data_IF_070463799090
#
_entry.id   IF_070463799090
#
_cell.length_a   1.000
_cell.length_b   1.000
_cell.length_c   1.000
_cell.angle_alpha   90.00
_cell.angle_beta   90.00
_cell.angle_gamma   90.00
#
_symmetry.space_group_name_H-M   'P 1'
#
loop_
_entity.id
_entity.type
_entity.pdbx_description
1 polymer ?
#
# COMPACT_ATOMS: atom_id res chain seq x y z
N UNK A 1 25.59 12.25 -15.26
CA UNK A 1 26.22 12.61 -13.77
C UNK A 1 25.00 13.34 -12.50
N UNK A 2 24.13 13.88 -12.71
CA UNK A 2 23.00 14.95 -12.40
C UNK A 2 22.05 13.53 -12.21
N UNK A 3 22.09 13.02 -13.06
CA UNK A 3 20.99 11.83 -12.86
C UNK A 3 20.86 10.73 -11.42
N UNK A 4 22.58 10.48 -11.65
CA UNK A 4 22.97 9.77 -10.86
C UNK A 4 22.63 10.28 -9.29
N UNK A 5 23.22 11.31 -8.66
CA UNK A 5 23.00 12.03 -7.61
C UNK A 5 21.32 12.56 -7.19
N UNK A 6 20.47 12.65 -8.28
CA UNK A 6 19.32 12.41 -7.48
C UNK A 6 18.57 10.97 -6.95
N UNK A 7 19.18 10.25 -8.19
CA UNK A 7 18.71 8.66 -7.52
C UNK A 7 19.15 8.27 -5.78
N UNK A 8 20.49 8.99 -6.00
CA UNK A 8 21.22 8.49 -4.41
C UNK A 8 20.67 9.08 -3.70
N UNK A 9 20.44 10.64 -3.47
CA UNK A 9 19.80 11.45 -2.44
C UNK A 9 18.50 10.98 -1.95
N UNK A 10 17.64 10.38 -3.49
CA UNK A 10 16.17 9.80 -3.20
C UNK A 10 16.44 8.63 -2.26
N UNK A 11 17.70 7.82 -2.39
CA UNK A 11 17.63 6.59 -1.64
C UNK A 11 18.24 6.59 -0.26
N UNK A 12 19.46 7.65 -0.14
CA UNK A 12 20.04 7.70 0.81
C UNK A 12 19.33 9.10 2.33
N UNK A 13 18.51 9.41 2.12
CA UNK A 13 18.09 9.94 2.39
C UNK A 13 16.65 9.14 3.47
N UNK A 14 16.25 8.36 2.83
CA UNK A 14 15.44 7.06 3.17
C UNK A 14 15.84 6.53 4.50
N UNK A 15 17.71 6.44 4.12
CA UNK A 15 18.48 5.09 5.00
C UNK A 15 18.68 5.83 6.13
N UNK A 16 19.02 7.23 6.55
CA UNK A 16 19.26 8.02 7.31
C UNK A 16 17.90 8.00 8.58
N UNK A 17 17.34 7.67 8.25
CA UNK A 17 16.25 7.81 9.38
C UNK A 17 15.72 6.36 10.33
N UNK A 18 16.02 5.62 9.74
CA UNK A 18 16.32 4.18 10.58
C UNK A 18 16.62 4.35 11.75
N UNK A 19 17.31 5.34 12.37
CA UNK A 19 18.13 5.05 13.96
C UNK A 19 17.30 5.00 15.07
N UNK A 20 15.78 5.41 14.55
CA UNK A 20 14.90 6.11 15.44
C UNK A 20 14.22 5.01 16.18
N UNK A 21 14.40 3.38 15.75
CA UNK A 21 13.70 2.36 16.50
C UNK A 21 14.83 1.66 18.00
N UNK A 22 15.39 2.69 18.62
CA UNK A 22 16.49 2.42 19.71
C UNK A 22 15.28 2.94 20.79
N UNK A 23 14.39 3.27 21.30
CA UNK A 23 13.78 3.94 22.13
C UNK A 23 12.32 3.20 22.05
N UNK A 24 12.11 2.15 23.02
CA UNK A 24 11.25 1.43 23.35
C UNK A 24 10.53 2.19 24.19
N UNK A 25 9.79 3.26 23.37
CA UNK A 25 8.96 4.10 24.37
C UNK A 25 7.22 3.30 23.86
N UNK A 26 6.44 2.56 24.15
CA UNK A 26 5.23 2.31 23.69
C UNK A 26 4.36 3.76 23.55
N UNK A 27 4.35 3.82 22.14
CA UNK A 27 3.15 4.84 21.82
C UNK A 27 2.06 4.64 22.60
N UNK A 28 2.04 5.39 23.70
CA UNK A 28 0.18 5.00 24.36
C UNK A 28 -0.05 6.49 23.64
N UNK A 29 -0.81 6.44 22.39
CA UNK A 29 -1.86 7.23 21.98
C UNK A 29 -2.86 7.58 22.85
N UNK A 30 -3.14 8.66 23.06
CA UNK A 30 -3.98 8.95 24.05
C UNK A 30 -5.54 8.48 23.21
N UNK A 31 -6.19 7.35 23.96
CA UNK A 31 -7.24 6.56 23.87
C UNK A 31 -8.14 7.85 23.36
N UNK A 32 -8.66 8.16 21.99
CA UNK A 32 -9.73 9.19 21.68
C UNK A 32 -10.93 8.69 22.37
N UNK A 33 -11.89 8.93 23.58
CA UNK A 33 -13.35 8.54 23.44
C UNK A 33 -13.91 8.72 22.27
N UNK A 34 -14.19 7.45 22.06
CA UNK A 34 -15.49 6.96 20.74
C UNK A 34 -15.35 7.96 19.26
N UNK A 35 -13.92 7.25 18.53
CA UNK A 35 -14.66 8.04 17.21
C UNK A 35 -15.59 7.53 16.34
N UNK A 36 -16.83 8.17 16.61
CA UNK A 36 -17.87 7.87 15.62
C UNK A 36 -17.85 8.63 14.29
N UNK A 37 -16.98 7.56 13.45
CA UNK A 37 -16.87 8.27 11.82
C UNK A 37 -18.36 8.37 11.16
N UNK A 38 -18.10 9.59 11.09
CA UNK A 38 -19.97 9.79 10.26
C UNK A 38 -19.61 9.48 9.39
N UNK A 39 -20.77 8.35 8.55
CA UNK A 39 -21.15 7.69 7.88
C UNK A 39 -21.40 8.91 6.73
N UNK A 40 -20.79 8.78 5.82
CA UNK A 40 -21.54 9.84 4.51
C UNK A 40 -22.41 9.09 3.86
N UNK A 41 -23.66 8.86 3.85
CA UNK A 41 -24.54 8.27 3.03
C UNK A 41 -25.00 8.75 1.73
N UNK A 42 -24.29 8.47 0.98
CA UNK A 42 -24.40 8.44 -0.72
C UNK A 42 -24.05 7.18 -1.16
N UNK A 43 -24.53 6.23 -0.84
CA UNK A 43 -24.90 4.87 -1.76
C UNK A 43 -25.42 5.18 -2.58
N UNK A 44 -24.09 5.76 -3.89
CA UNK A 44 -24.98 5.74 -5.49
C UNK A 44 -24.57 4.07 -6.01
N UNK A 45 -25.80 3.92 -6.11
CA UNK A 45 -25.66 2.06 -6.56
C UNK A 45 -25.31 1.95 -8.14
N UNK A 46 -24.59 2.94 -8.81
CA UNK A 46 -24.11 2.85 -9.94
C UNK A 46 -22.61 3.14 -9.81
N UNK A 47 -22.08 1.87 -10.21
CA UNK A 47 -19.99 1.13 -9.88
C UNK A 47 -19.71 2.44 -11.16
N UNK A 48 -19.25 3.32 -11.36
CA UNK A 48 -18.61 4.29 -12.20
C UNK A 48 -16.86 3.40 -11.79
N UNK A 49 -16.38 2.47 -12.40
CA UNK A 49 -14.91 2.70 -12.38
C UNK A 49 -14.02 3.79 -12.79
N UNK A 50 -13.28 3.86 -12.17
CA UNK A 50 -11.97 5.14 -12.94
C UNK A 50 -11.43 3.43 -13.76
N UNK A 51 -11.66 4.56 -15.22
CA UNK A 51 -11.28 3.82 -16.33
C UNK A 51 -9.53 4.15 -16.30
N UNK A 52 -9.10 4.66 -15.78
CA UNK A 52 -7.93 5.47 -16.00
C UNK A 52 -7.81 6.68 -17.02
N UNK A 53 -6.16 7.36 -17.31
CA UNK A 53 -5.68 7.62 -18.60
C UNK A 53 -5.81 7.01 -19.78
N UNK A 54 -6.01 6.79 -21.04
CA UNK A 54 -6.00 5.59 -21.99
C UNK A 54 -4.65 5.28 -21.77
N UNK A 55 -3.64 5.46 -21.25
CA UNK A 55 -2.46 5.16 -21.65
C UNK A 55 -2.07 4.23 -20.15
N UNK A 56 -2.59 4.77 -19.48
CA UNK A 56 -2.70 3.70 -18.17
C UNK A 56 -3.45 2.47 -18.17
N UNK A 57 -3.52 1.14 -18.70
CA UNK A 57 -4.51 0.12 -18.67
C UNK A 57 -3.93 -1.18 -18.44
N UNK A 58 -4.60 -1.88 -17.38
CA UNK A 58 -4.48 -3.07 -16.42
C UNK A 58 -4.73 -4.52 -16.97
N UNK A 59 -4.11 -5.13 -17.42
CA UNK A 59 -4.86 -6.39 -18.11
C UNK A 59 -5.85 -7.32 -17.06
N UNK A 60 -7.21 -7.40 -17.54
CA UNK A 60 -8.39 -7.97 -16.76
C UNK A 60 -7.45 -9.56 -15.87
N UNK A 61 -6.45 -10.14 -16.32
CA UNK A 61 -6.12 -11.49 -15.51
C UNK A 61 -5.81 -11.13 -14.42
N UNK A 62 -5.27 -9.79 -14.17
CA UNK A 62 -5.06 -8.93 -12.47
C UNK A 62 -6.02 -9.21 -11.99
N UNK A 63 -7.27 -9.23 -11.61
CA UNK A 63 -8.80 -9.16 -11.05
C UNK A 63 -8.86 -10.75 -11.31
N UNK A 64 -7.90 -11.82 -11.45
CA UNK A 64 -8.48 -13.23 -11.18
C UNK A 64 -7.25 -13.90 -10.40
N UNK A 65 -7.71 -15.01 -10.09
CA UNK A 65 -6.23 -15.44 -9.46
C UNK A 65 -4.87 -15.66 -10.05
N UNK A 66 -4.11 -15.19 -9.72
CA UNK A 66 -2.98 -14.98 -10.64
C UNK A 66 -2.05 -16.66 -10.64
N UNK A 67 -1.15 -16.81 -11.07
CA UNK A 67 -0.56 -17.83 -11.13
C UNK A 67 0.83 -17.10 -9.92
N UNK A 68 1.00 -18.75 -8.86
CA UNK A 68 1.74 -18.60 -7.58
C UNK A 68 2.76 -19.95 -8.08
N UNK A 69 3.91 -19.40 -7.28
CA UNK A 69 4.72 -20.77 -6.66
C UNK A 69 4.68 -20.09 -5.09
N UNK A 70 4.45 -21.72 -4.65
CA UNK A 70 4.92 -21.51 -3.37
C UNK A 70 6.65 -21.26 -3.15
N UNK A 71 7.48 -20.81 -1.98
CA UNK A 71 8.57 -20.20 -1.87
C UNK A 71 8.78 -20.40 -0.28
N UNK A 72 8.60 -21.84 0.04
CA UNK A 72 8.62 -22.31 1.20
C UNK A 72 10.02 -22.19 1.84
N UNK A 73 11.19 -21.88 1.33
CA UNK A 73 12.47 -22.04 1.33
C UNK A 73 13.00 -20.33 2.57
N UNK A 74 11.56 -19.62 2.27
CA UNK A 74 11.25 -18.08 2.34
C UNK A 74 10.78 -18.39 3.92
N UNK A 75 9.79 -18.95 3.99
CA UNK A 75 9.18 -19.05 5.40
C UNK A 75 9.11 -18.51 6.48
N UNK A 76 9.14 -17.70 7.02
CA UNK A 76 8.58 -17.39 8.26
C UNK A 76 7.56 -17.69 9.06
N UNK A 77 7.85 -19.08 9.43
CA UNK A 77 7.55 -19.75 10.76
C UNK A 77 6.90 -19.69 11.92
N UNK A 78 7.62 -18.80 12.31
CA UNK A 78 8.03 -17.69 13.83
C UNK A 78 6.68 -16.70 13.80
N UNK A 79 6.55 -16.15 12.16
CA UNK A 79 5.78 -14.99 12.39
C UNK A 79 4.33 -15.47 11.92
N UNK A 80 4.38 -16.83 11.35
CA UNK A 80 2.77 -17.31 10.83
C UNK A 80 2.83 -17.17 8.76
N UNK A 81 3.75 -16.34 8.74
CA UNK A 81 3.77 -16.07 7.16
C UNK A 81 4.44 -16.87 6.13
N UNK A 82 3.92 -17.08 5.40
CA UNK A 82 4.15 -18.29 4.55
C UNK A 82 4.84 -17.64 3.06
N UNK A 83 5.57 -18.28 2.43
CA UNK A 83 6.31 -17.30 0.87
C UNK A 83 5.80 -16.94 -0.55
N UNK A 84 5.50 -16.53 -1.15
CA UNK A 84 4.90 -16.91 -2.55
C UNK A 84 5.74 -16.43 -3.52
N UNK A 85 5.79 -16.46 -4.73
CA UNK A 85 6.05 -15.51 -5.97
C UNK A 85 4.70 -15.26 -7.15
N UNK A 86 4.35 -14.68 -6.90
CA UNK A 86 2.66 -14.19 -7.67
C UNK A 86 3.10 -13.32 -9.25
N UNK A 87 2.35 -14.44 -10.10
CA UNK A 87 2.63 -13.77 -11.51
C UNK A 87 1.90 -12.19 -11.63
N UNK A 88 2.86 -11.20 -11.57
CA UNK A 88 2.44 -9.84 -12.28
C UNK A 88 1.73 -9.87 -13.51
N UNK A 89 2.10 -8.11 -14.27
CA UNK A 89 1.95 -7.61 -15.61
C UNK A 89 3.38 -8.20 -16.46
N UNK A 90 3.73 -8.55 -17.64
CA UNK A 90 4.65 -8.58 -18.16
C UNK A 90 6.02 -7.23 -18.74
N UNK A 91 7.02 -7.92 -18.32
CA UNK A 91 7.87 -6.15 -18.89
C UNK A 91 9.28 -6.93 -19.42
N UNK A 92 9.12 -6.12 -20.52
CA UNK A 92 10.38 -6.31 -21.69
C UNK A 92 9.48 -7.96 -22.59
N UNK A 93 8.39 -8.30 -22.55
CA UNK A 93 7.99 -9.14 -22.95
C UNK A 93 7.74 -10.47 -22.37
N UNK A 94 8.65 -10.59 -20.90
CA UNK A 94 8.70 -11.56 -20.28
C UNK A 94 7.40 -11.48 -18.60
N UNK A 95 7.00 -12.68 -18.43
CA UNK A 95 6.28 -12.18 -16.96
C UNK A 95 6.80 -11.82 -15.88
N UNK A 96 5.99 -11.21 -14.70
CA UNK A 96 7.26 -10.89 -13.65
C UNK A 96 6.76 -11.58 -12.67
N UNK A 97 7.69 -11.48 -11.71
CA UNK A 97 7.15 -12.20 -9.99
C UNK A 97 7.08 -10.89 -9.34
N UNK A 98 6.06 -10.83 -8.09
CA UNK A 98 5.95 -9.76 -7.41
C UNK A 98 6.23 -11.49 -6.01
N UNK A 99 7.10 -10.77 -4.81
CA UNK A 99 7.45 -11.64 -3.52
C UNK A 99 6.05 -11.60 -2.61
N UNK A 100 5.48 -12.39 -1.98
CA UNK A 100 4.74 -12.06 -1.10
C UNK A 100 5.20 -13.02 -0.04
N UNK A 101 4.63 -12.54 1.43
CA UNK A 101 4.12 -13.51 2.59
C UNK A 101 2.90 -13.13 2.68
N UNK A 102 2.11 -14.24 2.88
CA UNK A 102 0.44 -14.66 3.10
C UNK A 102 0.85 -14.91 4.68
N UNK A 103 -0.38 -14.73 5.79
CA UNK A 103 -0.34 -14.89 7.08
C UNK A 103 -1.90 -15.17 7.28
N UNK A 104 -2.71 -16.40 7.65
CA UNK A 104 -3.96 -16.52 7.76
C UNK A 104 -3.82 -16.97 9.24
N UNK A 105 -4.85 -16.13 10.31
CA UNK A 105 -4.94 -16.22 11.52
C UNK A 105 -5.43 -17.99 11.74
N UNK A 106 -4.85 -18.59 12.75
CA UNK A 106 -5.50 -20.23 13.00
C UNK A 106 -6.80 -20.18 13.16
N UNK A 107 -7.30 -19.50 13.91
CA UNK A 107 -8.96 -19.18 13.84
C UNK A 107 -9.83 -18.81 12.41
N UNK A 108 -9.23 -18.96 11.38
CA UNK A 108 -10.21 -18.63 10.12
C UNK A 108 -10.62 -19.86 9.81
N UNK A 109 -11.38 -19.92 9.13
CA UNK A 109 -12.11 -21.39 7.94
C UNK A 109 -12.70 -20.94 7.31
N UNK A 110 -13.12 -22.00 6.31
CA UNK A 110 -13.75 -21.71 5.25
C UNK A 110 -15.38 -21.05 5.89
N UNK A 111 -15.93 -22.02 6.73
CA UNK A 111 -17.33 -21.58 7.56
C UNK A 111 -17.31 -20.14 8.28
N UNK A 112 -16.00 -19.89 8.16
CA UNK A 112 -15.83 -18.81 9.31
C UNK A 112 -14.91 -17.96 8.89
N UNK A 113 -14.80 -17.34 7.56
CA UNK A 113 -13.84 -16.52 7.13
C UNK A 113 -14.00 -15.29 7.14
N UNK A 114 -12.46 -14.47 7.72
CA UNK A 114 -11.95 -13.53 8.30
C UNK A 114 -11.64 -12.25 7.36
N UNK A 115 -12.00 -11.02 7.73
CA UNK A 115 -11.35 -10.71 6.58
C UNK A 115 -9.62 -9.79 6.47
N UNK A 116 -9.51 -9.50 5.05
CA UNK A 116 -8.34 -9.45 4.89
C UNK A 116 -7.45 -8.08 4.49
N UNK A 117 -6.16 -7.94 4.37
CA UNK A 117 -5.41 -6.97 4.52
C UNK A 117 -4.20 -6.90 3.14
N UNK A 118 -3.88 -6.06 2.46
CA UNK A 118 -2.75 -6.35 1.36
C UNK A 118 -2.15 -5.05 2.16
N UNK A 119 -0.78 -5.21 2.43
CA UNK A 119 0.09 -4.22 2.81
C UNK A 119 1.42 -4.23 1.84
N UNK A 120 1.77 -2.65 1.95
CA UNK A 120 2.46 -2.16 0.44
C UNK A 120 3.63 -0.90 1.48
N UNK A 121 4.70 -2.12 1.15
CA UNK A 121 5.86 -0.88 2.27
C UNK A 121 6.40 0.27 1.02
N UNK A 122 7.10 1.10 2.20
CA UNK A 122 7.57 2.21 1.16
C UNK A 122 9.68 1.95 0.68
N UNK A 123 9.55 3.02 0.09
CA UNK A 123 11.08 2.56 -0.79
C UNK A 123 12.06 2.57 0.21
N UNK A 124 12.87 1.52 -0.08
CA UNK A 124 13.93 0.84 0.66
C UNK A 124 13.28 -0.69 1.37
N UNK A 125 11.98 -0.67 1.26
CA UNK A 125 11.59 -1.67 2.11
C UNK A 125 11.19 -3.03 1.34
N UNK A 126 10.40 -3.92 1.93
CA UNK A 126 10.06 -5.17 1.39
C UNK A 126 8.97 -5.58 1.65
N UNK A 127 8.69 -7.36 1.65
CA UNK A 127 7.46 -7.82 2.28
C UNK A 127 7.85 -8.18 3.42
N UNK A 128 6.96 -7.29 4.60
CA UNK A 128 7.33 -7.39 6.25
C UNK A 128 6.38 -8.64 6.44
N UNK A 129 7.41 -9.73 7.17
CA UNK A 129 6.15 -11.03 7.48
C UNK A 129 6.07 -10.50 9.14
N UNK A 130 6.62 -9.54 9.97
CA UNK A 130 6.24 -8.78 11.51
C UNK A 130 4.73 -7.98 11.14
N UNK A 131 4.39 -7.47 9.94
CA UNK A 131 3.44 -6.55 9.68
C UNK A 131 2.81 -7.67 9.27
N UNK A 132 2.69 -8.30 8.63
CA UNK A 132 1.71 -9.58 8.65
C UNK A 132 1.03 -10.03 9.37
N UNK A 133 2.22 -10.74 10.49
CA UNK A 133 1.62 -11.19 12.07
C UNK A 133 1.05 -9.84 13.03
N UNK A 134 0.73 -8.76 12.62
CA UNK A 134 0.34 -7.47 13.34
C UNK A 134 -0.56 -8.09 12.84
N UNK A 135 -1.19 -8.01 11.86
CA UNK A 135 -2.46 -8.22 11.25
C UNK A 135 -3.35 -9.01 11.85
N UNK A 136 -2.38 -10.78 11.64
CA UNK A 136 -3.05 -11.47 11.98
C UNK A 136 -3.77 -11.69 13.27
N UNK A 137 -2.55 -10.94 14.21
CA UNK A 137 -3.06 -10.71 15.71
C UNK A 137 -4.69 -10.22 15.96
N UNK A 138 -4.89 -9.23 15.18
CA UNK A 138 -5.78 -8.46 14.97
C UNK A 138 -6.94 -9.38 14.36
N UNK A 139 -6.82 -10.58 13.81
CA UNK A 139 -7.60 -11.64 13.21
C UNK A 139 -7.71 -11.03 11.77
N UNK A 140 -6.95 -10.75 11.03
CA UNK A 140 -7.39 -9.93 9.61
C UNK A 140 -6.16 -11.54 9.27
N UNK A 141 -6.72 -11.81 7.87
CA UNK A 141 -5.94 -12.40 6.85
C UNK A 141 -4.76 -11.40 6.75
N UNK A 142 -3.63 -11.45 6.14
CA UNK A 142 -2.60 -10.48 5.50
C UNK A 142 -2.08 -10.94 4.72
N UNK A 143 -1.42 -9.92 3.29
CA UNK A 143 -0.62 -10.15 2.31
C UNK A 143 0.48 -9.64 2.22
N UNK A 144 1.50 -9.34 2.66
CA UNK A 144 3.05 -8.20 2.72
C UNK A 144 3.73 -8.51 1.22
N UNK A 145 3.31 -8.07 0.13
CA UNK A 145 4.38 -8.04 -0.75
C UNK A 145 5.52 -7.10 -0.87
N UNK A 146 6.46 -7.65 -1.85
CA UNK A 146 7.78 -7.14 -2.41
C UNK A 146 7.00 -6.11 -3.87
N UNK A 147 7.61 -5.02 -3.94
CA UNK A 147 7.11 -3.96 -5.12
C UNK A 147 8.39 -3.49 -5.90
N UNK A 148 10.13 -3.82 -5.43
CA UNK A 148 11.08 -3.32 -5.46
C UNK A 148 11.85 -4.76 -6.59
N UNK A 149 11.34 -6.03 -6.51
CA UNK A 149 12.00 -7.12 -7.24
C UNK A 149 12.81 -7.23 -5.94
N UNK A 150 12.64 -7.95 -5.01
CA UNK A 150 13.38 -8.22 -4.03
C UNK A 150 12.83 -9.72 -3.08
N UNK A 151 13.68 -9.70 -2.08
CA UNK A 151 13.13 -11.16 -1.05
C UNK A 151 13.81 -10.75 0.02
N UNK A 152 13.04 -10.82 0.93
CA UNK A 152 13.46 -10.29 2.24
C UNK A 152 14.51 -11.37 2.53
N UNK A 153 15.40 -10.49 3.76
CA UNK A 153 16.57 -11.38 4.63
C UNK A 153 16.07 -12.10 5.10
N UNK A 154 16.37 -13.11 6.00
CA UNK A 154 16.19 -13.85 7.10
C UNK A 154 15.49 -12.48 8.59
N UNK A 155 16.59 -12.10 8.89
CA UNK A 155 16.05 -11.31 10.05
C UNK A 155 15.41 -9.86 9.78
N UNK A 156 14.42 -9.80 8.50
CA UNK A 156 14.02 -8.27 8.23
C UNK A 156 12.88 -8.60 9.53
N UNK A 157 12.77 -6.86 9.72
CA UNK A 157 11.49 -6.85 10.03
C UNK A 157 11.28 -5.00 9.90
N UNK A 158 10.24 -5.02 10.41
CA UNK A 158 9.57 -3.02 10.64
C UNK A 158 10.69 -2.04 10.95
N UNK A 159 11.16 -2.62 11.51
CA UNK A 159 12.43 -1.69 12.23
C UNK A 159 13.59 -2.33 11.71
N UNK A 160 14.09 -3.11 11.12
CA UNK A 160 15.23 -3.19 10.53
C UNK A 160 16.11 -1.87 9.67
N UNK A 161 16.92 -1.63 10.55
CA UNK A 161 18.16 -0.46 9.42
C UNK A 161 19.23 -0.81 8.63
N UNK A 162 19.22 -1.72 8.49
CA UNK A 162 20.54 -2.88 7.79
C UNK A 162 20.15 -2.88 6.36
N UNK A 163 20.14 -3.63 5.78
CA UNK A 163 19.83 -4.29 4.28
C UNK A 163 18.54 -5.17 4.58
N UNK A 164 17.66 -5.10 4.00
CA UNK A 164 16.25 -6.09 4.35
C UNK A 164 15.88 -6.83 3.52
N UNK A 165 16.73 -6.67 2.59
CA UNK A 165 16.61 -7.78 1.12
C UNK A 165 17.57 -7.95 0.11
N UNK A 166 17.60 -8.96 -0.62
CA UNK A 166 18.05 -8.85 -1.90
C UNK A 166 17.50 -8.97 -3.08
N UNK A 167 17.91 -9.02 -4.38
CA UNK A 167 17.34 -9.15 -5.51
C UNK A 167 17.01 -10.62 -5.78
N UNK A 168 15.74 -10.40 -6.17
CA UNK A 168 15.43 -11.60 -6.92
C UNK A 168 15.56 -12.61 -7.56
N UNK A 169 15.39 -13.85 -7.50
CA UNK A 169 15.78 -14.22 -8.57
C UNK A 169 14.83 -15.03 -9.49
N UNK A 170 13.77 -14.27 -9.60
CA UNK A 170 12.63 -14.43 -10.64
C UNK A 170 12.91 -12.82 -11.53
N UNK A 171 12.24 -12.95 -13.18
CA UNK A 171 12.03 -11.72 -13.63
C UNK A 171 11.23 -10.72 -12.76
N UNK A 172 11.30 -9.82 -12.39
CA UNK A 172 10.21 -8.80 -11.89
C UNK A 172 10.27 -7.28 -12.80
N UNK A 173 9.49 -6.50 -12.06
CA UNK A 173 9.32 -5.17 -12.76
C UNK A 173 10.40 -4.54 -13.13
N UNK A 174 10.50 -3.30 -13.26
CA UNK A 174 11.73 -2.15 -13.18
C UNK A 174 11.89 -1.76 -12.06
N UNK A 175 12.96 -1.26 -11.50
CA UNK A 175 13.77 -0.95 -10.06
C UNK A 175 12.90 0.56 -10.26
N UNK A 176 12.66 0.65 -8.41
CA UNK A 176 11.84 2.19 -8.20
C UNK A 176 12.96 3.04 -8.16
N UNK A 177 12.80 3.90 -9.48
CA UNK A 177 13.59 5.06 -9.75
C UNK A 177 12.31 6.27 -9.40
N UNK A 178 11.64 6.20 -8.23
CA UNK A 178 10.41 7.26 -8.31
C UNK A 178 9.39 7.73 -9.50
N UNK A 179 9.44 8.68 -9.81
CA UNK A 179 9.18 9.42 -11.11
C UNK A 179 9.85 9.37 -12.65
N UNK A 180 11.24 9.04 -12.49
CA UNK A 180 12.30 9.25 -12.89
C UNK A 180 12.15 8.83 -14.17
N UNK A 181 11.12 7.61 -14.63
CA UNK A 181 10.68 6.96 -15.55
C UNK A 181 9.53 7.37 -16.33
N UNK A 182 8.62 8.14 -15.68
CA UNK A 182 7.72 8.84 -16.26
C UNK A 182 7.49 8.69 -17.82
N UNK A 183 8.51 9.55 -18.54
CA UNK A 183 9.03 9.58 -19.96
C UNK A 183 8.76 8.44 -20.48
N UNK A 184 9.02 7.20 -20.13
CA UNK A 184 8.68 5.75 -21.00
C UNK A 184 7.74 5.39 -20.88
N UNK A 185 6.65 4.08 -21.77
CA UNK A 185 5.36 3.79 -21.79
C UNK A 185 4.95 3.67 -20.19
N UNK A 186 3.95 3.87 -19.67
CA UNK A 186 3.07 3.20 -18.69
C UNK A 186 3.18 1.97 -18.19
N UNK A 187 3.90 1.39 -19.25
CA UNK A 187 3.98 -0.16 -19.17
C UNK A 187 5.56 -0.55 -18.35
N UNK A 188 5.98 0.55 -18.73
CA UNK A 188 7.53 0.30 -18.57
C UNK A 188 8.03 0.95 -17.57
N UNK A 189 7.23 1.37 -16.35
CA UNK A 189 7.17 2.66 -15.40
C UNK A 189 7.70 1.58 -14.11
N UNK A 190 7.91 1.91 -13.10
CA UNK A 190 7.77 1.05 -11.60
C UNK A 190 6.34 1.28 -11.30
N UNK A 191 5.79 2.35 -11.16
CA UNK A 191 4.84 2.69 -10.62
C UNK A 191 3.63 1.66 -11.62
N UNK A 192 3.56 1.65 -12.92
CA UNK A 192 2.53 0.98 -13.34
C UNK A 192 2.55 -0.99 -12.73
N UNK A 193 4.01 -1.42 -12.45
CA UNK A 193 4.10 -2.48 -12.17
C UNK A 193 4.20 -2.82 -10.42
N UNK A 194 4.04 -1.83 -9.66
CA UNK A 194 3.79 -1.71 -8.37
C UNK A 194 2.16 -2.06 -8.08
N UNK A 195 1.88 -0.64 -8.73
CA UNK A 195 0.10 -1.30 -8.45
C UNK A 195 -0.78 -2.51 -9.08
N UNK A 196 -0.24 -2.96 -10.31
CA UNK A 196 -0.48 -4.49 -10.62
C UNK A 196 -0.43 -5.53 -9.78
N UNK A 197 1.45 -5.38 -8.74
CA UNK A 197 1.56 -6.35 -8.18
C UNK A 197 0.02 -6.20 -6.85
N UNK A 198 0.20 -5.20 -6.51
CA UNK A 198 -1.02 -4.62 -5.65
C UNK A 198 -2.22 -5.45 -5.89
N UNK A 199 -2.73 -5.25 -7.08
CA UNK A 199 -3.70 -6.02 -7.20
C UNK A 199 -3.74 -7.15 -7.83
N UNK A 200 -2.78 -8.13 -8.41
CA UNK A 200 -2.52 -8.90 -8.39
C UNK A 200 -2.53 -10.15 -6.72
N UNK A 201 -2.11 -9.34 -5.78
CA UNK A 201 -1.95 -9.78 -4.00
C UNK A 201 -3.14 -9.54 -3.84
N UNK A 202 -4.38 -8.60 -4.11
CA UNK A 202 -5.80 -8.62 -4.01
C UNK A 202 -6.39 -10.42 -4.31
N UNK A 203 -6.11 -10.14 -5.84
CA UNK A 203 -6.92 -11.53 -6.50
C UNK A 203 -6.27 -12.80 -5.79
N UNK A 204 -4.56 -12.68 -5.16
CA UNK A 204 -4.52 -14.09 -4.51
C UNK A 204 -5.27 -14.21 -3.13
N UNK A 205 -4.79 -13.43 -2.43
CA UNK A 205 -5.56 -13.28 -1.03
C UNK A 205 -7.09 -13.46 -1.19
N UNK A 206 -7.60 -12.90 -2.37
CA UNK A 206 -9.22 -13.11 -1.97
C UNK A 206 -9.27 -15.09 -2.77
N UNK A 207 -8.98 -15.57 -3.02
CA UNK A 207 -8.97 -17.03 -3.44
C UNK A 207 -8.65 -18.00 -2.36
N UNK A 208 -8.41 -17.62 -1.11
CA UNK A 208 -8.00 -18.36 -0.09
C UNK A 208 -9.88 -18.60 0.72
N UNK A 209 -10.21 -19.95 0.62
CA UNK A 209 -11.04 -19.96 1.84
C UNK A 209 -11.67 -19.78 2.57
N UNK A 210 -10.33 -19.74 3.53
CA UNK A 210 -10.56 -18.89 5.20
C UNK A 210 -10.67 -17.61 4.96
N UNK A 211 -10.87 -16.41 3.94
CA UNK A 211 -10.58 -14.95 3.25
C UNK A 211 -11.79 -14.85 2.89
N UNK A 212 -13.01 -13.80 3.94
CA UNK A 212 -14.36 -13.50 2.99
C UNK A 212 -13.79 -11.88 1.84
N UNK A 213 -13.84 -12.56 0.86
CA UNK A 213 -13.21 -11.46 -0.23
C UNK A 213 -14.20 -10.35 -0.52
N UNK A 214 -15.03 -10.09 -0.21
CA UNK A 214 -16.03 -8.76 0.17
C UNK A 214 -15.41 -7.81 1.46
N UNK A 215 -14.32 -8.66 2.17
CA UNK A 215 -13.50 -7.43 2.67
C UNK A 215 -12.14 -7.80 3.44
N UNK A 216 -11.63 -7.18 1.82
CA UNK A 216 -10.20 -7.09 2.10
C UNK A 216 -9.98 -5.30 1.85
N UNK A 217 -8.90 -5.15 3.01
CA UNK A 217 -8.74 -3.63 2.90
C UNK A 217 -7.09 -3.21 1.95
N UNK A 218 -6.45 -2.61 2.16
CA UNK A 218 -5.11 -2.33 1.15
C UNK A 218 -4.75 -0.92 2.49
N UNK A 219 -3.58 -0.75 3.11
CA UNK A 219 -2.80 -0.60 3.77
C UNK A 219 -1.38 0.34 2.81
N UNK A 220 -0.28 0.64 2.80
CA UNK A 220 0.59 1.51 2.31
C UNK A 220 1.49 3.18 3.06
N UNK A 221 2.74 2.46 3.41
CA UNK A 221 3.63 3.19 4.10
C UNK A 221 4.22 3.73 3.08
N UNK A 222 4.43 5.74 2.83
CA UNK A 222 5.31 6.52 2.18
C UNK A 222 5.19 5.40 0.70
N UNK A 223 5.81 5.20 0.01
CA UNK A 223 5.96 5.27 -1.47
C UNK A 223 5.02 3.97 -1.58
N UNK A 224 4.68 3.19 -0.17
CA UNK A 224 3.43 1.90 -0.55
C UNK A 224 2.32 2.59 -0.36
N UNK A 225 1.84 4.15 0.26
CA UNK A 225 1.26 4.75 0.42
C UNK A 225 0.74 5.46 -0.88
N UNK A 226 1.54 5.90 -1.93
CA UNK A 226 1.57 6.19 -3.02
C UNK A 226 0.61 5.30 -3.97
N UNK A 227 1.19 3.80 -3.92
CA UNK A 227 0.80 2.71 -4.25
C UNK A 227 -0.65 2.20 -3.59
N UNK A 228 -0.86 2.45 -2.62
CA UNK A 228 -2.16 2.12 -2.49
C UNK A 228 -3.21 2.87 -2.51
N UNK A 229 -2.95 4.00 -2.99
CA UNK A 229 -3.79 5.22 -3.33
C UNK A 229 -4.06 4.63 -4.53
N UNK A 230 -3.45 4.59 -5.64
CA UNK A 230 -3.07 4.32 -7.15
C UNK A 230 -4.55 2.97 -7.06
N UNK A 231 -3.90 1.80 -6.13
CA UNK A 231 -4.03 0.60 -6.28
C UNK A 231 -5.81 0.46 -6.05
N UNK A 232 -6.05 1.20 -4.76
CA UNK A 232 -7.50 1.55 -4.21
C UNK A 232 -8.60 2.24 -5.76
N UNK A 233 -7.92 3.26 -6.54
CA UNK A 233 -8.87 3.93 -7.13
C UNK A 233 -9.02 3.07 -8.63
N UNK A 234 -8.05 1.96 -8.98
CA UNK A 234 -8.17 0.56 -9.80
C UNK A 234 -8.86 -0.59 -9.46
N UNK A 235 -8.83 -0.59 -8.29
CA UNK A 235 -9.45 -1.52 -8.20
C UNK A 235 -10.28 -1.25 -6.95
N UNK A 236 -11.70 -1.30 -7.29
CA UNK A 236 -12.93 -1.30 -6.28
C UNK A 236 -13.48 -2.10 -5.46
N UNK A 237 -12.76 -3.72 -5.80
CA UNK A 237 -12.60 -4.64 -4.78
C UNK A 237 -12.22 -4.38 -3.64
N UNK A 238 -11.26 -3.19 -3.22
CA UNK A 238 -11.30 -2.82 -1.76
C UNK A 238 -12.05 -2.27 -0.62
N UNK A 239 -12.46 -2.70 -0.31
CA UNK A 239 -13.62 -2.64 1.07
C UNK A 239 -12.72 -0.99 1.57
N UNK A 240 -11.81 -0.97 1.82
CA UNK A 240 -10.97 0.42 1.99
C UNK A 240 -9.94 0.09 2.28
N UNK A 241 -9.15 1.46 1.92
CA UNK A 241 -7.92 1.58 1.92
C UNK A 241 -7.17 3.16 3.01
N UNK A 242 -5.53 2.62 3.64
CA UNK A 242 -5.02 3.57 4.12
C UNK A 242 -3.86 3.88 4.00
N UNK A 243 -3.49 4.79 2.82
CA UNK A 243 -2.55 5.61 3.20
C UNK A 243 -2.08 5.95 4.06
N UNK A 244 -0.45 5.49 4.39
CA UNK A 244 0.07 6.23 5.58
C UNK A 244 1.30 7.49 5.01
N UNK A 245 1.23 8.42 5.63
CA UNK A 245 2.27 10.30 4.90
C UNK A 245 2.65 9.39 3.01
N UNK A 246 1.90 9.38 2.48
CA UNK A 246 1.83 8.51 0.91
C UNK A 246 0.67 9.17 -0.33
N UNK A 247 0.05 10.40 0.64
CA UNK A 247 -0.43 10.85 -0.74
C UNK A 247 0.27 11.57 -1.13
N UNK A 248 -0.24 11.71 -2.48
CA UNK A 248 0.41 12.43 -3.99
C UNK A 248 -0.67 13.44 -4.31
N UNK A 249 -0.93 14.73 -3.91
CA UNK A 249 -1.40 15.84 -5.03
C UNK A 249 -0.15 16.64 -5.01
N UNK A 250 0.36 16.97 -6.04
CA UNK A 250 2.13 17.25 -5.85
C UNK A 250 1.61 18.56 -6.35
N UNK A 251 1.00 18.39 -7.33
CA UNK A 251 0.43 19.89 -8.26
C UNK A 251 -0.06 20.99 -7.67
N UNK A 252 0.29 21.99 -7.12
CA UNK A 252 -0.12 22.94 -6.06
C UNK A 252 0.13 23.21 -4.69
N UNK A 253 0.92 21.96 -4.08
CA UNK A 253 0.99 22.05 -2.59
C UNK A 253 2.92 22.38 -2.80
N UNK A 254 2.71 21.75 -1.63
CA UNK A 254 4.46 22.04 -0.73
C UNK A 254 4.99 20.95 -0.68
N UNK A 255 6.37 20.73 -0.75
CA UNK A 255 7.12 19.74 -0.46
C UNK A 255 8.23 19.16 -2.14
N UNK A 256 8.99 18.31 -1.36
CA UNK A 256 10.15 18.22 -2.21
C UNK A 256 9.25 17.46 -3.97
N UNK A 257 8.00 16.62 -3.37
CA UNK A 257 7.92 16.04 -4.92
C UNK A 257 6.77 16.84 -5.72
N UNK A 258 6.72 18.42 -5.51
CA UNK A 258 6.32 19.26 -6.00
C UNK A 258 7.68 19.93 -7.08
N UNK A 259 8.49 19.78 -6.40
CA UNK A 259 9.65 20.61 -7.66
C UNK A 259 10.10 19.17 -8.30
N UNK A 260 9.45 17.48 -8.02
CA UNK A 260 9.47 16.61 -9.16
C UNK A 260 8.72 16.28 -10.17
N UNK A 261 7.28 17.22 -10.21
CA UNK A 261 6.67 17.34 -10.71
C UNK A 261 6.79 18.44 -11.82
N UNK A 262 7.19 19.37 -10.99
CA UNK A 262 7.48 20.67 -11.88
C UNK A 262 8.41 20.48 -13.42
N UNK A 263 10.03 19.34 -12.38
CA UNK A 263 10.68 19.10 -13.40
C UNK A 263 10.53 18.01 -14.32
N UNK A 264 9.34 16.72 -14.02
CA UNK A 264 8.49 15.71 -14.61
C UNK A 264 7.00 16.06 -14.89
N UNK A 265 6.69 17.02 -15.87
CA UNK A 265 5.05 16.83 -15.42
C UNK A 265 4.18 16.14 -16.18
N UNK A 266 5.05 15.31 -16.89
CA UNK A 266 4.59 13.89 -17.26
C UNK A 266 3.95 12.57 -16.25
N UNK A 267 4.67 13.10 -15.03
CA UNK A 267 4.43 12.18 -13.46
C UNK A 267 3.40 12.73 -13.50
N UNK A 268 2.80 14.07 -12.95
CA UNK A 268 1.65 14.09 -12.81
C UNK A 268 0.16 13.85 -13.54
N UNK A 269 0.59 13.99 -14.67
CA UNK A 269 -0.58 13.54 -16.16
C UNK A 269 -0.77 12.16 -15.29
N UNK A 270 -0.28 11.21 -15.41
CA UNK A 270 -0.16 9.78 -15.59
C UNK A 270 -0.45 9.38 -13.60
N UNK A 271 0.47 9.69 -13.01
CA UNK A 271 0.02 9.36 -11.52
C UNK A 271 -0.39 10.40 -10.21
N UNK A 272 -0.68 11.55 -11.06
CA UNK A 272 -1.49 12.19 -9.34
C UNK A 272 -2.46 11.77 -9.28
N UNK A 273 -2.77 11.52 -7.75
CA UNK A 273 -3.88 10.59 -7.44
C UNK A 273 -5.19 12.22 -7.43
N UNK A 274 -5.23 12.88 -7.39
CA UNK A 274 -6.59 13.89 -7.47
C UNK A 274 -7.44 13.71 -8.59
N UNK A 275 -7.47 13.14 -10.03
CA UNK A 275 -8.18 13.16 -11.08
C UNK A 275 -8.79 11.76 -10.76
N UNK A 276 -7.86 10.57 -10.32
CA UNK A 276 -8.36 8.96 -9.62
C UNK A 276 -9.49 9.23 -8.43
N UNK A 277 -9.13 10.24 -7.71
CA UNK A 277 -9.74 10.59 -6.45
C UNK A 277 -11.31 10.52 -6.24
N UNK A 278 -11.65 11.38 -7.25
CA UNK A 278 -12.76 11.90 -7.76
C UNK A 278 -13.83 10.87 -8.16
N UNK A 279 -13.46 9.86 -8.56
CA UNK A 279 -14.57 8.74 -9.20
C UNK A 279 -13.90 7.19 -7.77
N UNK A 280 -12.78 7.55 -7.38
CA UNK A 280 -12.50 5.99 -6.49
C UNK A 280 -13.82 6.51 -5.05
N UNK A 281 -14.53 5.20 -5.01
CA UNK A 281 -15.58 5.06 -3.67
C UNK A 281 -14.97 3.95 -2.61
N UNK A 282 -14.09 3.69 -2.86
CA UNK A 282 -13.57 3.02 -1.68
C UNK A 282 -13.39 4.25 -0.59
N UNK A 283 -13.87 4.12 1.02
CA UNK A 283 -13.40 4.23 2.05
C UNK A 283 -12.16 4.80 2.33
N UNK A 284 -11.18 6.00 2.21
CA UNK A 284 -10.07 6.10 2.42
C UNK A 284 -10.15 6.90 3.81
N UNK A 285 -8.74 6.25 4.72
CA UNK A 285 -8.06 7.04 5.44
C UNK A 285 -6.94 7.83 5.09
N UNK A 286 -6.81 9.11 4.90
CA UNK A 286 -5.21 9.14 4.57
C UNK A 286 -4.77 9.68 6.17
N UNK A 287 -3.38 9.15 6.73
CA UNK A 287 -2.76 9.63 7.88
C UNK A 287 -1.61 9.75 7.36
N UNK A 288 -1.24 11.23 8.08
CA UNK A 288 0.12 12.10 8.49
C UNK A 288 0.25 12.75 9.59
N UNK A 289 1.17 13.66 9.42
CA UNK A 289 1.45 14.42 10.66
C UNK A 289 2.47 15.43 10.06
N UNK A 290 2.32 16.38 10.89
CA UNK A 290 2.71 17.92 10.70
C UNK A 290 4.08 18.23 10.29
N UNK A 291 5.22 16.72 10.41
CA UNK A 291 6.31 17.12 9.81
C UNK A 291 7.04 15.99 9.30
N UNK A 292 5.78 15.66 8.05
CA UNK A 292 6.90 15.05 7.29
C UNK A 292 7.67 15.63 6.18
N UNK A 293 8.64 15.12 6.10
CA UNK A 293 9.64 15.49 5.11
C UNK A 293 9.49 15.41 3.78
N UNK A 294 8.51 14.29 3.41
CA UNK A 294 8.26 13.91 1.67
C UNK A 294 7.16 14.22 1.41
N UNK A 295 6.06 14.00 2.24
CA UNK A 295 4.65 13.94 2.08
C UNK A 295 3.87 15.51 3.00
N UNK A 296 3.82 16.21 2.05
CA UNK A 296 2.94 17.52 3.21
C UNK A 296 1.67 17.59 3.43
N UNK A 297 1.23 17.98 4.68
CA UNK A 297 -0.19 17.61 5.00
C UNK A 297 -1.01 18.34 3.94
N UNK A 298 -0.86 19.49 3.16
CA UNK A 298 -1.57 20.05 2.63
C UNK A 298 -1.97 18.97 1.19
N UNK A 299 -1.10 18.54 0.69
CA UNK A 299 -0.34 17.51 -0.64
C UNK A 299 -1.56 15.91 0.23
N UNK A 300 -1.86 16.00 1.29
CA UNK A 300 -2.88 14.82 1.65
C UNK A 300 -4.28 15.11 1.98
N UNK A 301 -4.24 16.32 2.68
CA UNK A 301 -5.48 17.30 2.98
C UNK A 301 -6.27 17.44 1.44
N UNK A 302 -5.53 18.03 0.66
CA UNK A 302 -6.13 17.86 -0.94
C UNK A 302 -6.25 16.40 -1.42
N UNK A 303 -5.62 15.27 -1.29
CA UNK A 303 -6.19 14.03 -1.83
C UNK A 303 -7.44 13.92 -1.05
N UNK A 304 -7.76 13.94 0.40
CA UNK A 304 -8.79 13.72 1.32
C UNK A 304 -10.37 14.24 0.69
N UNK A 305 -9.83 15.63 0.99
CA UNK A 305 -11.17 16.46 0.39
C UNK A 305 -11.73 15.90 -1.20
N UNK A 306 -10.79 15.60 -2.21
CA UNK A 306 -10.95 15.22 -3.19
C UNK A 306 -11.76 13.71 -3.25
N UNK A 307 -11.09 12.89 -2.31
CA UNK A 307 -11.74 11.31 -2.60
C UNK A 307 -13.19 11.51 -2.25
N UNK A 308 -14.10 10.85 -2.38
CA UNK A 308 -15.27 10.46 -2.40
C UNK A 308 -15.99 10.23 -1.05
N UNK A 309 -14.79 9.10 -0.08
CA UNK A 309 -15.38 8.87 0.88
C UNK A 309 -13.95 9.13 1.51
N UNK A 310 -12.95 9.96 1.14
CA UNK A 310 -12.17 10.64 1.79
C UNK A 310 -12.58 10.87 3.17
N UNK A 311 -11.24 10.43 4.24
CA UNK A 311 -10.69 11.12 5.73
C UNK A 311 -9.59 11.36 5.43
N UNK A 312 -8.77 12.26 7.13
CA UNK A 312 -7.55 12.55 7.06
C UNK A 312 -7.45 12.84 8.39
N UNK A 313 -6.35 11.97 9.22
CA UNK A 313 -5.54 12.34 10.75
C UNK A 313 -4.13 12.62 10.26
N UNK A 314 -4.26 13.38 11.80
CA UNK A 314 -2.65 13.70 11.84
C UNK A 314 -2.23 13.27 13.58
N UNK A 315 -1.13 12.50 13.21
CA UNK A 315 -0.94 12.02 14.55
C UNK A 315 0.27 12.53 14.53
N UNK A 316 0.17 13.20 16.03
CA UNK A 316 1.19 13.95 16.85
C UNK A 316 2.39 12.93 16.29
N UNK A 317 3.72 13.85 16.22
CA UNK A 317 5.03 13.08 16.89
C UNK A 317 5.25 12.10 15.69
N UNK A 318 4.69 11.33 14.73
CA UNK A 318 4.94 10.40 14.25
C UNK A 318 6.12 10.74 13.17
N UNK A 319 6.78 9.66 13.03
CA UNK A 319 7.82 9.38 12.61
C UNK A 319 8.01 8.83 11.26
N UNK A 320 8.41 9.44 10.13
CA UNK A 320 8.70 9.01 8.73
C UNK A 320 9.35 7.55 8.69
N UNK A 321 8.46 6.06 9.29
CA UNK A 321 9.00 4.67 9.00
C UNK A 321 8.61 3.81 8.88
N UNK A 322 9.04 2.37 8.51
CA UNK A 322 7.87 1.67 8.28
C UNK A 322 7.51 1.20 9.49
N UNK A 323 7.88 1.14 10.99
CA UNK A 323 7.50 0.35 11.70
C UNK A 323 6.47 1.37 12.35
N UNK A 324 7.04 2.83 12.48
CA UNK A 324 5.53 3.62 13.26
C UNK A 324 4.68 4.08 12.26
N UNK A 325 4.36 3.62 10.59
CA UNK A 325 3.59 3.99 9.75
C UNK A 325 2.65 2.71 10.12
N UNK A 326 3.48 1.36 10.19
CA UNK A 326 2.36 -0.16 10.42
C UNK A 326 2.22 0.05 11.81
N UNK A 327 2.55 0.76 12.88
CA UNK A 327 1.73 0.85 14.52
C UNK A 327 1.05 1.75 14.93
N UNK A 328 -0.16 2.04 13.94
CA UNK A 328 -1.03 3.07 14.05
C UNK A 328 -2.41 2.80 14.30
N UNK A 329 -2.81 2.97 15.56
CA UNK A 329 -4.32 2.38 15.96
C UNK A 329 -5.18 2.55 15.50
N UNK A 330 -5.47 4.07 14.69
CA UNK A 330 -6.50 4.31 14.08
C UNK A 330 -6.53 3.34 13.01
N UNK A 331 -5.64 3.23 12.23
CA UNK A 331 -5.87 2.22 11.03
C UNK A 331 -6.59 0.42 11.50
N UNK A 332 -6.20 0.36 12.31
CA UNK A 332 -7.10 -0.99 12.95
C UNK A 332 -8.56 -0.04 13.32
N UNK A 333 -8.76 1.03 13.85
CA UNK A 333 -10.34 1.12 13.92
C UNK A 333 -10.94 1.52 13.00
N UNK A 334 -9.95 2.37 11.79
CA UNK A 334 -10.72 2.77 10.67
C UNK A 334 -11.60 1.47 10.18
N UNK A 335 -10.53 0.65 9.69
CA UNK A 335 -10.86 -1.11 9.29
C UNK A 335 -12.06 -1.41 9.78
N UNK A 336 -12.44 -1.55 11.17
CA UNK A 336 -13.01 -2.59 11.88
C UNK A 336 -14.23 -1.38 11.82
N UNK A 337 -14.34 -0.09 11.66
CA UNK A 337 -15.41 0.40 11.69
C UNK A 337 -15.59 0.27 9.85
N UNK A 338 -15.30 0.58 9.11
CA UNK A 338 -15.84 0.15 7.79
C UNK A 338 -16.42 -1.14 7.70
N UNK A 339 -15.41 -2.45 8.28
CA UNK A 339 -16.01 -3.77 8.24
C UNK A 339 -17.29 -4.35 8.97
N UNK A 340 -17.53 -3.23 9.89
CA UNK A 340 -18.91 -3.49 10.85
C UNK A 340 -19.93 -3.06 10.24
N UNK A 341 -20.27 -1.53 9.78
CA UNK A 341 -20.92 -0.68 8.38
C UNK A 341 -21.05 -1.48 7.98
N UNK A 342 -20.68 -2.08 6.74
CA UNK A 342 -21.14 -3.08 5.74
C UNK A 342 -21.90 -3.96 5.79
N UNK A 343 -21.79 -4.52 7.37
CA UNK A 343 -22.78 -5.74 7.36
C UNK A 343 -24.13 -5.38 8.29
N UNK A 344 -24.36 -4.26 8.64
CA UNK A 344 -25.50 -3.03 8.93
C UNK A 344 -26.52 -3.05 7.59
N UNK A 345 -25.90 -2.92 6.56
CA UNK A 345 -26.70 -2.04 5.01
C UNK A 345 -26.86 -3.31 4.33
N UNK A 346 -26.24 -4.64 4.57
CA UNK A 346 -25.83 -5.94 4.02
C UNK A 346 -27.74 -6.40 4.62
N UNK A 347 -27.85 -6.61 5.68
CA UNK A 347 -29.21 -6.87 6.24
C UNK A 347 -30.38 -6.26 6.99
N UNK A 348 -30.53 -4.91 5.99
CA UNK A 348 -31.73 -3.87 5.91
C UNK A 348 -32.12 -4.21 4.43
#
# INVERSE_FOLDING_TARGET
MIKKLLSILLSTSICILCSACRNNGDYVGNQPESYIFPTKKNVISDRQYYTGIDEVRFPDRLWKTPYFERASQYDRNDMGAEAYFLQSVDYNGEPTYVFAYVGIPTSATKDTPVPAVVLVHGGGGTAFPDWVKMWNDKGYAAIAIDTEGQIPCENVSLCSAESVSFESTKHHGPENTGYVDCEKPADQQYLYHAIAGTIAANSFISSFEEVDSSKIGLTGISWGGVIATNAAAYDDRFAFAVPVYGAVSMTGTSGNFGALYDTYPRCSELWDNVEMLNSCRTPILFVNWEGDPFFTTDATKKCADTAINGRMILIPNLLHSHWHGANIQEIFIFANSVLQNAQQTSSS
#
